data_IF_400898182996
#
_entry.id   IF_400898182996
#
_cell.length_a   1.000
_cell.length_b   1.000
_cell.length_c   1.000
_cell.angle_alpha   90.00
_cell.angle_beta   90.00
_cell.angle_gamma   90.00
#
_symmetry.space_group_name_H-M   'P 1'
#
loop_
_entity.id
_entity.type
_entity.pdbx_description
1 polymer ?
#
# COMPACT_ATOMS: atom_id res chain seq x y z
N UNK A 1 3.28 5.97 -37.87
CA UNK A 1 3.37 6.16 -36.63
C UNK A 1 2.62 6.20 -35.29
N UNK A 2 2.28 5.45 -34.70
CA UNK A 2 1.27 5.08 -33.62
C UNK A 2 1.67 4.55 -32.37
N UNK A 3 3.12 5.08 -32.22
CA UNK A 3 3.88 4.17 -31.23
C UNK A 3 3.49 5.24 -29.57
N UNK A 4 3.33 6.45 -29.59
CA UNK A 4 3.23 7.21 -28.28
C UNK A 4 1.72 7.07 -27.25
N UNK A 5 0.37 7.18 -28.24
CA UNK A 5 -0.67 7.09 -27.61
C UNK A 5 -0.59 5.69 -26.56
N UNK A 6 -0.60 4.41 -27.50
CA UNK A 6 -0.23 3.28 -26.40
C UNK A 6 0.34 3.44 -25.24
N UNK A 7 1.95 3.73 -25.14
CA UNK A 7 2.43 3.85 -23.93
C UNK A 7 2.11 5.16 -22.77
N UNK A 8 1.36 6.03 -23.18
CA UNK A 8 0.96 7.32 -22.50
C UNK A 8 -0.37 6.31 -21.55
N UNK A 9 -1.31 5.80 -22.81
CA UNK A 9 -2.78 5.04 -22.07
C UNK A 9 -2.13 4.20 -20.97
N UNK A 10 -1.03 3.39 -21.25
CA UNK A 10 -0.78 2.86 -20.25
C UNK A 10 0.35 2.96 -18.86
N UNK A 11 1.00 4.24 -18.91
CA UNK A 11 1.27 4.95 -18.08
C UNK A 11 0.17 5.41 -17.23
N UNK A 12 -0.69 5.57 -17.65
CA UNK A 12 -2.16 6.20 -16.79
C UNK A 12 -2.99 5.24 -16.30
N UNK A 13 -2.74 4.11 -16.80
CA UNK A 13 -3.36 3.23 -16.15
C UNK A 13 -2.69 2.30 -14.52
N UNK A 14 -1.44 2.26 -14.79
CA UNK A 14 -0.98 2.05 -13.74
C UNK A 14 -1.04 3.02 -12.47
N UNK A 15 -0.57 4.27 -12.54
CA UNK A 15 -1.08 5.56 -11.83
C UNK A 15 -2.53 5.28 -11.03
N UNK A 16 -3.44 4.91 -12.01
CA UNK A 16 -4.88 4.70 -12.01
C UNK A 16 -5.18 3.80 -10.55
N UNK A 17 -3.94 2.29 -10.89
CA UNK A 17 -4.12 0.95 -10.13
C UNK A 17 -3.67 1.71 -8.61
N UNK A 18 -2.52 2.41 -8.53
CA UNK A 18 -1.18 2.92 -7.74
C UNK A 18 -2.66 3.55 -6.70
N UNK A 19 -3.58 4.91 -7.44
CA UNK A 19 -4.55 6.06 -6.70
C UNK A 19 -5.30 5.20 -5.87
N UNK A 20 -6.09 4.70 -6.87
CA UNK A 20 -7.57 3.31 -6.81
C UNK A 20 -6.84 2.32 -5.11
N UNK A 21 -5.53 1.71 -5.35
CA UNK A 21 -5.09 1.21 -3.97
C UNK A 21 -5.00 1.95 -2.69
N UNK A 22 -4.28 3.36 -2.94
CA UNK A 22 -4.03 4.37 -2.24
C UNK A 22 -5.28 4.74 -1.28
N UNK A 23 -6.44 4.54 -1.86
CA UNK A 23 -8.06 5.11 -1.95
C UNK A 23 -8.55 4.30 -0.58
N UNK A 24 -8.45 3.21 -1.29
CA UNK A 24 -9.22 1.77 -0.57
C UNK A 24 -8.06 1.91 0.48
N UNK A 25 -6.60 2.38 1.10
CA UNK A 25 -5.91 1.56 1.58
C UNK A 25 -6.52 2.95 3.10
N UNK A 26 -6.49 4.35 2.57
CA UNK A 26 -6.82 4.70 3.74
C UNK A 26 -8.73 4.77 3.83
N UNK A 27 -9.43 4.21 3.42
CA UNK A 27 -10.69 3.90 3.84
C UNK A 27 -10.41 2.80 4.55
N UNK A 28 -9.61 1.65 4.36
CA UNK A 28 -9.52 0.28 5.24
C UNK A 28 -9.11 1.11 6.52
N UNK A 29 -7.83 1.72 6.52
CA UNK A 29 -7.70 2.59 8.26
C UNK A 29 -8.41 3.84 8.22
N UNK A 30 -9.61 4.26 8.09
CA UNK A 30 -10.26 5.03 8.37
C UNK A 30 -9.83 6.73 8.54
N UNK A 31 -8.63 6.98 7.68
CA UNK A 31 -7.48 8.28 7.80
C UNK A 31 -8.16 9.56 6.71
N UNK A 32 -7.87 10.54 6.80
CA UNK A 32 -8.51 11.38 5.91
C UNK A 32 -7.70 11.12 4.54
N UNK A 33 -7.95 11.85 3.23
CA UNK A 33 -7.55 11.94 1.94
C UNK A 33 -6.42 12.76 2.02
N UNK A 34 -5.81 13.56 3.31
CA UNK A 34 -4.43 14.35 2.82
C UNK A 34 -3.33 13.60 3.79
N UNK A 35 -3.42 11.96 4.17
CA UNK A 35 -3.30 11.18 5.17
C UNK A 35 -1.44 10.91 4.14
N UNK A 36 -0.01 11.06 4.92
CA UNK A 36 0.55 10.18 3.78
C UNK A 36 0.95 9.24 3.35
N UNK A 37 0.95 8.50 1.94
CA UNK A 37 0.92 7.48 1.55
C UNK A 37 1.83 6.12 1.79
N UNK A 38 3.25 6.63 2.66
CA UNK A 38 4.16 5.72 3.23
C UNK A 38 3.78 5.72 4.62
N UNK A 39 3.24 6.56 5.75
CA UNK A 39 2.49 6.11 6.20
C UNK A 39 1.44 4.95 6.67
N UNK A 40 0.45 5.05 5.77
CA UNK A 40 -0.30 4.43 5.28
C UNK A 40 0.27 3.26 4.87
N UNK A 41 0.90 3.03 3.69
CA UNK A 41 1.41 2.09 3.48
C UNK A 41 2.69 0.56 4.50
N UNK A 42 3.01 1.56 5.35
CA UNK A 42 3.90 1.10 6.37
C UNK A 42 2.67 -0.02 8.00
N UNK A 43 1.68 0.92 7.53
CA UNK A 43 0.58 0.47 8.99
C UNK A 43 0.39 -0.88 8.24
N UNK A 44 -0.57 -0.79 7.16
CA UNK A 44 -1.08 -1.42 6.30
C UNK A 44 0.36 -2.86 5.72
N UNK A 45 1.08 -2.80 5.43
CA UNK A 45 1.40 -3.68 5.12
C UNK A 45 1.63 -3.72 3.57
N UNK A 46 0.63 -3.12 3.08
CA UNK A 46 0.91 -3.45 1.61
C UNK A 46 1.64 -3.02 0.37
N UNK A 47 2.05 -3.86 0.02
CA UNK A 47 2.97 -3.85 -1.69
C UNK A 47 2.44 -2.78 -2.24
N UNK A 48 2.91 -1.88 -2.84
CA UNK A 48 2.71 -1.21 -3.90
C UNK A 48 2.67 -1.73 -5.46
N UNK A 49 2.08 -1.79 -6.31
CA UNK A 49 2.05 -2.06 -7.62
C UNK A 49 3.11 -1.93 -7.94
N UNK A 50 3.66 -0.83 -8.02
CA UNK A 50 5.08 -0.93 -8.38
C UNK A 50 6.18 -2.39 -8.02
N UNK A 51 6.08 -2.62 -6.91
CA UNK A 51 6.54 -3.89 -6.22
C UNK A 51 5.64 -5.29 -6.77
N UNK A 52 4.50 -5.32 -7.03
CA UNK A 52 3.72 -6.33 -7.64
C UNK A 52 4.05 -6.83 -8.75
N UNK A 53 4.33 -5.78 -9.80
CA UNK A 53 4.66 -6.51 -11.31
C UNK A 53 6.33 -6.90 -11.14
N UNK A 54 7.35 -6.34 -10.70
CA UNK A 54 8.42 -7.30 -10.77
C UNK A 54 8.09 -8.77 -10.14
N UNK A 55 7.59 -8.85 -9.03
CA UNK A 55 7.28 -10.28 -8.15
C UNK A 55 6.80 -11.02 -9.53
N UNK A 56 5.30 -10.64 -10.07
CA UNK A 56 4.88 -11.36 -10.87
C UNK A 56 5.32 -11.82 -12.11
N UNK A 57 6.23 -10.98 -12.78
CA UNK A 57 7.02 -10.67 -14.20
C UNK A 57 8.01 -11.90 -14.30
N UNK A 58 9.19 -11.41 -13.33
CA UNK A 58 10.32 -12.39 -13.02
C UNK A 58 10.10 -13.65 -12.38
N UNK A 59 8.81 -14.30 -11.55
CA UNK A 59 8.40 -15.25 -11.31
C UNK A 59 8.11 -16.23 -12.66
N UNK A 60 7.39 -15.44 -13.14
CA UNK A 60 6.92 -15.99 -14.95
C UNK A 60 7.53 -16.09 -15.57
N UNK A 61 8.45 -15.54 -15.80
CA UNK A 61 9.85 -15.73 -16.78
C UNK A 61 10.25 -16.83 -16.03
N UNK A 62 10.84 -17.09 -14.87
CA UNK A 62 11.46 -18.37 -13.97
C UNK A 62 10.79 -19.44 -14.07
N UNK A 63 9.32 -19.17 -14.36
CA UNK A 63 8.17 -20.15 -14.39
C UNK A 63 8.53 -21.01 -15.98
N UNK A 64 8.94 -20.06 -16.99
CA UNK A 64 8.76 -20.23 -18.52
C UNK A 64 9.87 -21.37 -18.32
N UNK A 65 11.32 -20.89 -18.12
CA UNK A 65 12.50 -21.67 -18.06
C UNK A 65 12.52 -22.92 -17.91
N UNK A 66 11.47 -23.43 -16.45
CA UNK A 66 11.56 -24.64 -15.88
C UNK A 66 10.32 -25.66 -16.79
N UNK A 67 9.64 -24.54 -18.04
CA UNK A 67 8.81 -25.52 -18.29
C UNK A 67 9.23 -26.96 -19.46
N UNK A 68 8.57 -27.78 -20.17
CA UNK A 68 9.01 -28.26 -20.68
C UNK A 68 9.24 -28.18 -22.02
N UNK A 69 10.34 -28.88 -22.93
CA UNK A 69 10.78 -28.26 -24.25
C UNK A 69 9.42 -28.21 -25.08
N UNK A 70 8.24 -29.06 -24.99
CA UNK A 70 6.99 -29.36 -25.92
C UNK A 70 5.89 -27.76 -25.48
N UNK A 71 6.49 -27.27 -24.50
CA UNK A 71 5.58 -26.00 -24.57
C UNK A 71 6.25 -24.95 -25.52
N UNK A 72 4.97 -24.57 -26.16
CA UNK A 72 5.38 -23.40 -27.10
C UNK A 72 5.90 -21.99 -26.52
N UNK A 73 5.35 -21.90 -25.25
CA UNK A 73 5.44 -20.84 -24.34
C UNK A 73 7.19 -20.45 -23.85
N UNK A 74 7.89 -21.68 -23.55
CA UNK A 74 9.32 -22.14 -23.19
C UNK A 74 9.90 -21.76 -24.57
N UNK A 75 9.53 -22.49 -25.75
CA UNK A 75 10.25 -22.46 -26.85
C UNK A 75 10.34 -21.31 -27.39
N UNK A 76 9.10 -20.04 -27.20
CA UNK A 76 9.09 -18.96 -27.63
C UNK A 76 10.46 -17.80 -27.28
N UNK A 77 10.37 -18.39 -25.41
CA UNK A 77 10.92 -17.71 -24.86
C UNK A 77 12.98 -18.34 -25.45
N UNK A 78 12.69 -19.09 -25.26
CA UNK A 78 14.32 -19.73 -25.44
C UNK A 78 14.41 -19.11 -26.92
N UNK A 79 13.61 -19.26 -28.07
CA UNK A 79 13.66 -18.32 -29.34
C UNK A 79 14.52 -16.93 -29.38
N UNK A 80 13.52 -16.58 -28.45
CA UNK A 80 13.48 -14.84 -28.58
C UNK A 80 14.70 -15.03 -27.92
N UNK A 81 15.69 -15.69 -26.73
CA UNK A 81 16.94 -15.10 -26.17
C UNK A 81 18.17 -15.87 -26.83
N UNK A 82 18.43 -16.57 -27.95
CA UNK A 82 18.99 -17.27 -28.93
C UNK A 82 19.10 -16.47 -29.93
N UNK A 83 18.05 -15.87 -30.38
CA UNK A 83 17.56 -14.96 -32.06
C UNK A 83 18.03 -13.86 -31.25
N UNK A 84 18.31 -13.15 -30.25
CA UNK A 84 18.46 -12.21 -29.86
C UNK A 84 17.78 -10.89 -30.08
N UNK A 85 16.34 -11.13 -29.70
CA UNK A 85 15.16 -10.48 -30.34
C UNK A 85 14.54 -9.79 -29.27
N UNK A 86 15.17 -8.41 -29.56
CA UNK A 86 14.67 -7.75 -28.02
C UNK A 86 12.99 -7.14 -28.14
N UNK A 87 11.98 -7.90 -27.67
CA UNK A 87 10.59 -7.77 -27.35
C UNK A 87 10.42 -6.86 -26.32
N UNK A 88 8.82 -6.40 -26.35
CA UNK A 88 8.67 -5.34 -25.29
C UNK A 88 8.50 -5.79 -23.63
N UNK A 89 8.89 -7.75 -23.96
CA UNK A 89 8.50 -7.91 -22.72
C UNK A 89 9.59 -8.33 -22.24
N UNK A 90 10.64 -8.41 -23.14
CA UNK A 90 12.36 -8.59 -22.30
C UNK A 90 12.91 -6.99 -22.05
N UNK A 91 12.40 -6.16 -23.14
CA UNK A 91 13.29 -4.88 -22.36
C UNK A 91 12.24 -5.19 -21.19
N UNK A 92 11.03 -5.24 -20.85
CA UNK A 92 10.42 -4.38 -19.87
C UNK A 92 10.88 -5.53 -18.35
N UNK A 93 11.11 -6.62 -18.50
CA UNK A 93 11.95 -7.69 -17.46
C UNK A 93 13.42 -7.28 -17.33
N UNK A 94 13.99 -6.98 -18.28
CA UNK A 94 15.67 -6.69 -17.96
C UNK A 94 15.41 -5.06 -16.95
N UNK A 95 14.49 -4.16 -17.52
CA UNK A 95 14.35 -3.14 -16.73
C UNK A 95 14.17 -3.34 -15.21
N UNK A 96 12.49 -4.04 -14.83
CA UNK A 96 12.81 -4.80 -13.66
C UNK A 96 13.88 -5.20 -12.93
N UNK A 97 14.54 -5.75 -13.67
CA UNK A 97 15.81 -7.04 -12.79
C UNK A 97 16.68 -5.91 -12.65
N UNK A 98 17.06 -4.83 -13.60
CA UNK A 98 18.15 -3.75 -12.97
C UNK A 98 17.91 -2.80 -12.04
N UNK A 99 16.42 -2.32 -11.88
CA UNK A 99 15.87 -1.82 -10.66
C UNK A 99 16.03 -2.06 -9.25
N UNK A 100 15.48 -3.58 -9.26
CA UNK A 100 15.25 -4.36 -8.69
C UNK A 100 16.67 -5.21 -7.77
N UNK A 101 17.74 -5.32 -8.47
CA UNK A 101 18.84 -5.80 -8.54
C UNK A 101 18.75 -7.14 -8.00
N UNK A 102 18.15 -8.01 -9.08
CA UNK A 102 17.62 -9.03 -9.20
C UNK A 102 18.39 -9.72 -10.44
N UNK A 103 19.47 -11.14 -9.87
CA UNK A 103 20.47 -11.30 -11.05
C UNK A 103 19.22 -11.99 -12.11
N UNK A 104 19.85 -12.56 -13.54
CA UNK A 104 19.16 -12.99 -14.14
C UNK A 104 19.37 -14.39 -13.77
N UNK A 105 18.87 -15.33 -14.63
CA UNK A 105 18.51 -17.06 -14.34
C UNK A 105 18.87 -17.20 -15.64
N UNK A 106 20.19 -18.20 -15.74
CA UNK A 106 20.73 -19.30 -17.10
C UNK A 106 19.77 -20.25 -17.11
N UNK A 107 19.60 -20.51 -18.43
CA UNK A 107 18.14 -22.49 -18.77
C UNK A 107 18.94 -23.18 -17.82
N UNK A 108 20.35 -23.33 -17.61
CA UNK A 108 20.83 -24.50 -16.88
C UNK A 108 20.51 -24.24 -15.50
N UNK A 109 20.99 -23.10 -14.71
CA UNK A 109 20.48 -22.53 -13.31
C UNK A 109 18.69 -22.62 -12.61
N UNK A 110 18.16 -22.92 -14.14
CA UNK A 110 16.87 -22.52 -13.36
C UNK A 110 16.22 -23.98 -13.84
N UNK A 111 16.91 -25.19 -14.20
CA UNK A 111 17.05 -26.85 -14.31
C UNK A 111 16.83 -27.27 -13.13
N UNK A 112 17.81 -26.24 -12.36
CA UNK A 112 18.71 -27.19 -11.26
C UNK A 112 17.87 -26.75 -9.77
N UNK A 113 17.11 -25.59 -9.80
CA UNK A 113 16.66 -24.84 -8.83
C UNK A 113 15.30 -25.42 -8.67
N UNK A 114 13.99 -25.36 -7.29
CA UNK A 114 12.85 -25.28 -7.59
C UNK A 114 12.46 -24.23 -7.83
N UNK A 115 11.26 -24.04 -7.91
CA UNK A 115 10.52 -22.57 -8.97
C UNK A 115 10.50 -22.28 -7.44
N UNK A 116 9.65 -22.30 -6.50
CA UNK A 116 9.64 -21.49 -5.26
C UNK A 116 10.97 -20.83 -4.32
N UNK A 117 11.94 -21.94 -4.73
CA UNK A 117 12.94 -20.83 -4.17
C UNK A 117 13.34 -19.82 -5.45
N UNK A 118 13.40 -19.58 -6.13
CA UNK A 118 13.65 -18.37 -7.25
C UNK A 118 12.50 -17.47 -6.79
N UNK A 119 11.37 -17.99 -7.04
CA UNK A 119 10.17 -16.87 -6.28
C UNK A 119 10.13 -16.29 -5.40
N UNK A 120 10.51 -16.77 -3.92
CA UNK A 120 11.03 -16.56 -2.47
C UNK A 120 11.99 -15.56 -2.88
N UNK A 121 13.32 -15.92 -3.49
CA UNK A 121 14.10 -14.94 -3.21
C UNK A 121 13.81 -13.74 -4.24
N UNK A 122 13.17 -13.43 -5.34
CA UNK A 122 12.51 -12.70 -6.22
C UNK A 122 11.73 -11.73 -5.18
N UNK A 123 10.91 -12.01 -4.23
CA UNK A 123 10.35 -11.18 -3.84
C UNK A 123 10.67 -10.90 -2.27
N UNK A 124 11.57 -11.61 -1.88
CA UNK A 124 12.60 -11.10 -0.63
C UNK A 124 13.47 -9.94 -1.20
N UNK A 125 13.95 -9.81 -2.43
CA UNK A 125 14.79 -9.00 -3.00
C UNK A 125 13.81 -7.74 -3.20
N UNK A 126 12.68 -8.16 -3.90
CA UNK A 126 11.98 -6.61 -4.17
C UNK A 126 11.39 -5.90 -2.74
N UNK A 127 11.19 -7.01 -1.55
CA UNK A 127 10.60 -6.10 -0.73
C UNK A 127 12.07 -5.16 0.35
N UNK A 128 12.88 -5.97 -0.23
CA UNK A 128 14.14 -5.00 0.43
C UNK A 128 14.19 -3.93 0.01
N UNK A 129 14.32 -3.73 -1.80
CA UNK A 129 14.20 -2.56 -2.00
C UNK A 129 12.82 -1.83 -2.18
N UNK A 130 11.90 -2.09 -2.04
CA UNK A 130 10.52 -1.76 -1.55
C UNK A 130 10.31 -1.13 -0.15
N UNK A 131 11.08 -1.46 0.63
CA UNK A 131 11.38 -0.99 2.23
C UNK A 131 12.17 0.25 2.42
N UNK A 132 13.02 0.31 1.42
CA UNK A 132 14.59 1.25 1.33
C UNK A 132 13.92 2.42 0.87
N UNK A 133 13.03 2.10 -0.12
CA UNK A 133 12.33 3.36 -0.84
C UNK A 133 11.16 3.83 0.00
N UNK A 134 10.86 3.12 0.33
CA UNK A 134 9.48 3.35 1.54
C UNK A 134 10.25 4.08 2.87
N UNK A 135 11.66 3.88 3.39
CA UNK A 135 12.45 4.44 4.84
C UNK A 135 12.40 5.78 4.24
N UNK A 136 13.14 6.11 3.06
CA UNK A 136 13.42 7.14 2.47
C UNK A 136 12.64 8.09 2.27
N UNK A 137 11.38 7.78 1.54
CA UNK A 137 10.52 8.49 1.49
C UNK A 137 9.67 8.98 2.38
N UNK A 138 9.62 8.07 3.79
CA UNK A 138 9.37 8.24 4.69
C UNK A 138 10.27 9.44 5.79
N UNK A 139 11.13 9.72 5.84
CA UNK A 139 12.40 10.33 6.36
C UNK A 139 12.17 11.74 5.66
N UNK A 140 11.97 12.01 4.73
CA UNK A 140 11.77 13.16 3.23
C UNK A 140 10.68 14.12 4.03
N UNK A 141 9.53 13.22 4.88
CA UNK A 141 8.37 14.03 4.87
C UNK A 141 8.41 14.70 6.91
N UNK A 142 8.22 16.08 7.23
CA UNK A 142 8.62 15.90 8.27
C UNK A 142 6.96 16.04 9.37
N UNK A 143 6.08 15.66 8.41
CA UNK A 143 5.19 15.24 8.60
C UNK A 143 4.97 13.86 9.68
N UNK A 144 6.11 12.91 9.23
CA UNK A 144 6.32 11.50 9.47
C UNK A 144 7.28 11.54 10.27
N UNK A 145 8.41 12.48 10.79
CA UNK A 145 9.41 12.03 11.69
C UNK A 145 9.06 12.03 12.79
N UNK A 146 7.94 11.45 13.56
CA UNK A 146 8.04 11.09 14.80
C UNK A 146 7.43 9.14 14.33
N UNK A 147 7.21 9.34 13.49
CA UNK A 147 6.57 7.61 12.84
C UNK A 147 7.61 7.02 12.02
N UNK A 148 8.66 7.52 11.60
CA UNK A 148 9.58 7.03 10.66
C UNK A 148 11.16 6.85 11.91
N UNK A 149 10.75 7.57 12.90
CA UNK A 149 12.24 7.61 13.66
C UNK A 149 12.16 5.69 14.67
N UNK A 150 11.12 5.09 14.69
CA UNK A 150 10.57 3.82 15.56
C UNK A 150 10.80 2.66 14.34
N UNK A 151 10.06 2.87 13.20
CA UNK A 151 9.25 1.81 12.09
C UNK A 151 10.42 1.66 11.09
N UNK A 152 10.93 0.72 10.90
CA UNK A 152 11.61 0.29 10.46
C UNK A 152 11.34 -0.55 8.97
N UNK A 153 10.37 -1.47 9.48
CA UNK A 153 9.91 -2.54 8.67
C UNK A 153 8.36 -2.14 7.82
N UNK A 154 7.95 -2.18 6.52
CA UNK A 154 6.81 -2.65 6.47
C UNK A 154 5.83 -3.65 7.13
N UNK A 155 4.61 -3.61 7.56
CA UNK A 155 3.80 -5.03 8.32
C UNK A 155 3.01 -3.93 8.50
N UNK A 156 1.82 -4.94 8.62
CA UNK A 156 1.05 -4.60 9.18
C UNK A 156 0.58 -4.33 10.59
N UNK A 157 0.12 -3.36 11.28
CA UNK A 157 -0.34 -3.20 12.56
C UNK A 157 -1.76 -3.73 13.39
N UNK A 158 -1.60 -4.11 14.43
CA UNK A 158 -2.58 -5.15 15.12
C UNK A 158 -3.72 -4.72 15.71
N UNK A 159 -3.70 -2.91 15.80
CA UNK A 159 -4.15 -1.84 16.78
C UNK A 159 -5.43 -2.03 16.10
N UNK A 160 -5.22 -1.86 14.38
CA UNK A 160 -6.33 -1.38 13.66
C UNK A 160 -7.68 -2.09 13.67
N UNK A 161 -9.02 -1.45 14.13
CA UNK A 161 -10.65 -2.23 14.00
C UNK A 161 -11.39 -1.46 12.93
N UNK A 162 -11.09 -0.50 12.10
CA UNK A 162 -11.55 0.16 11.26
C UNK A 162 -13.16 0.83 11.97
N UNK A 163 -12.83 0.96 13.12
CA UNK A 163 -13.27 2.08 13.80
C UNK A 163 -12.98 3.47 13.62
N UNK A 164 -14.03 4.52 13.91
CA UNK A 164 -13.54 5.83 13.96
C UNK A 164 -12.62 6.38 14.99
N UNK A 165 -12.18 5.27 16.25
CA UNK A 165 -11.29 5.40 17.29
C UNK A 165 -9.99 5.24 16.70
N UNK A 166 -9.79 3.73 15.79
CA UNK A 166 -8.88 3.43 15.23
C UNK A 166 -8.24 4.13 13.81
N UNK A 167 -8.97 5.04 13.11
CA UNK A 167 -8.23 6.23 12.49
C UNK A 167 -8.05 7.30 13.14
N UNK A 168 -8.70 7.85 14.01
CA UNK A 168 -7.69 8.74 14.98
C UNK A 168 -6.63 7.83 15.79
N UNK A 169 -6.61 6.72 16.37
CA UNK A 169 -5.04 6.80 16.26
C UNK A 169 -4.22 6.55 15.06
N UNK A 170 -4.40 6.15 14.13
CA UNK A 170 -3.36 6.11 13.23
C UNK A 170 -3.40 7.35 12.80
N UNK A 171 -4.35 8.54 12.20
CA UNK A 171 -3.87 9.60 12.27
C UNK A 171 -3.03 10.51 13.66
N UNK A 172 -3.29 9.86 14.63
CA UNK A 172 -2.13 10.82 16.25
C UNK A 172 -0.68 10.42 15.79
N UNK A 173 -0.78 8.54 14.99
CA UNK A 173 0.43 8.01 15.06
C UNK A 173 1.38 8.37 14.01
N UNK A 174 0.68 8.71 12.97
CA UNK A 174 1.56 9.83 11.50
C UNK A 174 1.64 10.73 12.17
N UNK A 175 1.40 11.24 13.05
CA UNK A 175 1.73 12.94 13.16
C UNK A 175 0.79 14.03 12.45
N UNK A 176 -0.92 13.30 11.49
CA UNK A 176 -1.30 13.74 10.92
C UNK A 176 -2.61 13.95 11.56
N UNK A 177 -2.96 13.76 13.03
CA UNK A 177 -4.37 14.11 13.49
C UNK A 177 -4.66 16.03 13.23
N UNK A 178 -5.63 15.95 13.04
CA UNK A 178 -6.69 17.34 12.51
C UNK A 178 -7.16 18.15 13.71
N UNK A 179 -6.36 18.37 14.34
CA UNK A 179 -6.10 19.50 15.50
C UNK A 179 -6.30 20.70 14.81
N UNK A 180 -6.81 21.95 15.91
CA UNK A 180 -6.75 23.12 15.15
C UNK A 180 -5.39 23.47 15.08
N UNK A 181 -4.59 22.79 15.30
CA UNK A 181 -2.97 24.00 15.40
C UNK A 181 -2.31 23.12 13.92
N UNK A 182 -3.27 22.18 13.78
CA UNK A 182 -2.96 21.21 12.20
C UNK A 182 -4.11 21.77 11.24
N UNK A 183 -4.86 22.54 11.41
CA UNK A 183 -5.87 22.95 10.52
C UNK A 183 -5.40 24.56 10.24
N UNK A 184 -4.56 24.96 11.39
CA UNK A 184 -4.17 26.64 10.81
C UNK A 184 -2.76 26.39 9.44
N UNK A 185 -2.62 25.00 9.38
CA UNK A 185 -1.69 25.45 8.55
C UNK A 185 -3.01 25.38 6.66
N UNK A 186 -3.91 25.20 7.28
CA UNK A 186 -4.46 25.25 5.86
C UNK A 186 -5.59 26.03 5.77
N UNK A 187 -5.95 26.83 6.50
CA UNK A 187 -7.17 27.45 6.47
C UNK A 187 -6.59 29.40 7.03
N UNK A 188 -6.81 29.97 6.22
CA UNK A 188 -6.40 31.76 6.30
C UNK A 188 -7.20 32.29 7.56
N UNK A 189 -6.45 32.81 8.50
CA UNK A 189 -7.41 32.90 9.84
C UNK A 189 -7.33 32.49 11.27
N UNK A 190 -7.06 31.18 11.24
CA UNK A 190 -6.97 30.36 12.41
C UNK A 190 -5.61 30.79 12.77
N UNK A 191 -5.50 31.02 13.84
CA UNK A 191 -4.47 31.53 14.82
C UNK A 191 -4.40 30.60 15.33
N UNK A 192 -2.96 30.09 16.22
CA UNK A 192 -2.31 28.81 17.11
C UNK A 192 -2.54 28.83 18.41
N UNK A 193 -3.15 30.50 18.95
CA UNK A 193 -2.95 30.98 20.39
C UNK A 193 -4.11 29.33 21.38
N UNK A 194 -2.95 28.73 21.34
CA UNK A 194 -3.20 27.40 22.02
C UNK A 194 -3.58 27.68 23.81
N UNK A 195 -3.20 29.00 24.06
CA UNK A 195 -3.45 29.25 25.53
C UNK A 195 -4.35 29.35 26.22
N UNK A 196 -5.74 29.19 25.36
CA UNK A 196 -6.93 29.70 26.16
C UNK A 196 -8.43 29.12 26.00
N UNK A 197 -8.42 27.73 25.84
CA UNK A 197 -9.25 26.89 24.99
C UNK A 197 -9.74 25.59 25.80
N UNK A 198 -9.57 25.85 27.25
CA UNK A 198 -10.05 24.66 28.25
C UNK A 198 -11.68 25.08 28.46
N UNK A 199 -12.25 25.36 27.78
CA UNK A 199 -13.56 26.17 28.01
C UNK A 199 -14.54 25.15 26.87
N UNK A 200 -15.57 24.14 26.50
CA UNK A 200 -16.85 23.78 26.48
C UNK A 200 -17.09 24.12 24.89
N UNK A 201 -16.91 22.67 24.08
CA UNK A 201 -18.47 22.47 23.69
C UNK A 201 -18.57 21.12 23.05
N UNK A 202 -19.62 21.18 23.86
CA UNK A 202 -21.00 19.46 23.59
C UNK A 202 -21.43 19.91 22.27
N UNK A 203 -21.45 18.95 21.46
CA UNK A 203 -22.87 19.05 20.81
C UNK A 203 -22.46 19.52 18.95
N UNK A 204 -22.34 18.27 18.38
CA UNK A 204 -23.33 17.59 17.04
C UNK A 204 -22.78 16.73 16.25
N UNK A 205 -22.95 15.51 16.36
CA UNK A 205 -22.72 14.22 15.84
C UNK A 205 -23.85 14.33 14.12
N UNK A 206 -22.84 14.40 13.10
CA UNK A 206 -24.42 14.00 11.79
C UNK A 206 -23.92 12.18 11.89
N UNK A 207 -25.35 11.81 12.32
CA UNK A 207 -25.79 10.54 11.68
C UNK A 207 -25.55 10.05 10.32
N UNK A 208 -24.52 9.25 10.15
CA UNK A 208 -24.04 8.33 9.03
C UNK A 208 -25.12 7.27 8.53
N UNK A 209 -25.82 6.85 7.17
CA UNK A 209 -26.32 5.71 7.56
C UNK A 209 -25.67 4.21 8.15
N UNK A 210 -26.67 3.64 9.09
CA UNK A 210 -26.05 2.05 8.88
C UNK A 210 -26.37 1.33 7.98
N UNK A 211 -25.81 0.59 7.95
CA UNK A 211 -26.09 -0.51 6.67
C UNK A 211 -26.94 -1.76 7.93
N UNK A 212 -27.75 -1.97 7.28
CA UNK A 212 -28.56 -3.32 8.48
C UNK A 212 -27.74 -4.41 8.72
N UNK A 213 -27.35 -4.45 9.97
CA UNK A 213 -26.92 -5.90 10.54
C UNK A 213 -28.04 -6.53 11.17
N UNK A 214 -28.09 -8.01 10.08
CA UNK A 214 -29.00 -8.64 10.19
C UNK A 214 -29.03 -9.36 11.36
N UNK A 215 -28.59 -9.36 13.01
CA UNK A 215 -28.45 -9.53 13.88
C UNK A 215 -29.68 -8.69 15.21
N UNK A 216 -30.83 -9.73 15.54
CA UNK A 216 -31.59 -9.55 16.52
C UNK A 216 -30.74 -8.79 18.32
N UNK A 217 -30.66 -7.70 18.49
CA UNK A 217 -29.65 -7.67 19.61
C UNK A 217 -30.89 -7.77 20.37
N UNK A 218 -31.25 -8.46 21.81
CA UNK A 218 -32.01 -8.47 22.85
C UNK A 218 -32.28 -7.18 23.48
N UNK A 219 -33.49 -6.64 24.27
CA UNK A 219 -33.86 -5.44 24.68
C UNK A 219 -33.44 -5.63 26.16
N UNK A 220 -33.25 -4.72 26.10
CA UNK A 220 -32.86 -4.05 27.64
C UNK A 220 -33.96 -4.30 28.86
N UNK A 221 -33.83 -4.56 29.97
CA UNK A 221 -34.50 -4.14 30.94
C UNK A 221 -34.80 -2.78 31.09
N UNK A 222 -36.33 -2.43 31.85
CA UNK A 222 -36.44 -1.25 32.07
C UNK A 222 -36.08 -1.04 33.40
N UNK A 223 -36.08 0.32 34.34
CA UNK A 223 -35.20 0.77 35.32
C UNK A 223 -36.43 0.90 36.29
N UNK A 224 -36.51 0.12 37.29
CA UNK A 224 -37.41 0.27 38.63
C UNK A 224 -37.28 1.66 38.97
N UNK A 225 -38.56 1.89 38.85
CA UNK A 225 -39.31 3.25 39.27
C UNK A 225 -39.85 3.38 40.72
N UNK A 226 -38.58 3.40 41.51
CA UNK A 226 -39.02 4.05 43.24
C UNK A 226 -39.77 5.01 43.48
N UNK A 227 -41.05 4.83 44.32
CA UNK A 227 -41.82 6.10 44.91
C UNK A 227 -42.39 5.56 45.80
N UNK A 228 -42.22 5.86 47.03
CA UNK A 228 -42.53 5.89 48.45
C UNK A 228 -44.32 5.67 48.17
N UNK A 229 -44.36 4.41 49.29
CA UNK A 229 -45.39 5.02 50.48
C UNK A 229 -44.91 3.51 51.30
#
# INVERSE_FOLDING_TARGET
MPRCASLLERVNLREETERRKQDESRMVLGVHKNTPVEGIQGDLGWSSFTAREPVAKLSYEGRLLRLPDTNLAHQTLIHTIYSGISTRWTRRTANLRRRYEVSPESIASAAAQPVSTRAARIRAQVRKVETREWLEGAKAKPSLDLYSAPKTTIGREKFFDNSLGSGLLAEARLGVLRTRVWRAKFTAGLDTNLHHLWSCRRDHQPRRPRMPCGYTCPREPNPISSSRF
#
